data_IF_990033088386
#
_entry.id   IF_990033088386
#
_cell.length_a   1.000
_cell.length_b   1.000
_cell.length_c   1.000
_cell.angle_alpha   90.00
_cell.angle_beta   90.00
_cell.angle_gamma   90.00
#
_symmetry.space_group_name_H-M   'P 1'
#
loop_
_entity.id
_entity.type
_entity.pdbx_description
1 polymer ?
#
# COMPACT_ATOMS: atom_id res chain seq x y z
N UNK A 1 10.33 10.40 27.75
CA UNK A 1 10.00 11.54 27.23
C UNK A 1 8.72 11.42 26.76
N UNK A 2 7.68 12.35 26.95
CA UNK A 2 6.38 12.73 26.00
C UNK A 2 5.99 12.98 24.58
N UNK A 3 5.09 11.47 24.81
CA UNK A 3 4.77 11.25 23.22
C UNK A 3 3.85 12.37 22.39
N UNK A 4 3.73 12.30 21.34
CA UNK A 4 3.72 13.47 20.59
C UNK A 4 2.06 12.73 19.84
N UNK A 5 1.49 13.67 20.27
CA UNK A 5 -0.14 13.38 19.89
C UNK A 5 -0.69 13.28 18.55
N UNK A 6 -1.23 12.50 17.88
CA UNK A 6 -1.39 12.69 17.07
C UNK A 6 -2.49 12.72 16.61
N UNK A 7 -3.29 12.85 15.88
CA UNK A 7 -4.25 14.34 15.61
C UNK A 7 -5.45 13.20 14.24
N UNK A 8 -5.96 12.29 14.89
CA UNK A 8 -6.66 11.46 14.00
C UNK A 8 -6.38 9.86 13.97
N UNK A 9 -7.50 9.12 13.65
CA UNK A 9 -6.41 8.01 13.40
C UNK A 9 -5.68 7.62 11.85
N UNK A 10 -4.83 6.34 12.55
CA UNK A 10 -4.34 6.40 10.65
C UNK A 10 -4.70 4.85 11.01
N UNK A 11 -5.23 4.47 9.45
CA UNK A 11 -5.46 3.37 9.07
C UNK A 11 -4.24 2.32 8.64
N UNK A 12 -4.18 1.29 9.64
CA UNK A 12 -2.90 0.19 9.27
C UNK A 12 -3.44 -0.90 8.68
N UNK A 13 -2.45 -1.00 7.49
CA UNK A 13 -3.28 -1.84 6.76
C UNK A 13 -1.54 -3.39 6.09
N UNK A 14 -1.52 -4.08 7.53
CA UNK A 14 -0.42 -4.94 7.60
C UNK A 14 -0.85 -5.77 6.32
N UNK A 15 0.33 -6.61 6.15
CA UNK A 15 0.89 -7.01 5.30
C UNK A 15 1.14 -9.00 5.38
N UNK A 16 1.91 -9.13 4.42
CA UNK A 16 2.24 -10.48 4.51
C UNK A 16 3.93 -10.57 4.76
N UNK A 17 4.40 -11.93 5.15
CA UNK A 17 5.34 -12.52 5.29
C UNK A 17 6.96 -11.37 5.94
N UNK A 18 7.13 -11.10 5.80
CA UNK A 18 8.76 -10.53 6.28
C UNK A 18 8.20 -8.96 6.55
N UNK A 19 7.35 -8.21 5.73
CA UNK A 19 6.94 -7.31 5.79
C UNK A 19 6.26 -6.83 7.13
N UNK A 20 5.33 -7.74 7.36
CA UNK A 20 4.48 -8.36 8.69
C UNK A 20 5.19 -7.96 10.06
N UNK A 21 6.24 -8.85 10.09
CA UNK A 21 7.52 -8.69 10.77
C UNK A 21 8.31 -7.54 11.11
N UNK A 22 8.50 -7.18 10.07
CA UNK A 22 9.14 -5.82 9.84
C UNK A 22 8.88 -4.97 10.53
N UNK A 23 7.31 -4.29 10.23
CA UNK A 23 6.56 -3.29 10.75
C UNK A 23 6.07 -3.64 11.79
N UNK A 24 5.98 -4.70 12.48
CA UNK A 24 6.23 -5.20 14.00
C UNK A 24 6.83 -4.19 14.80
N UNK A 25 8.12 -4.59 14.05
CA UNK A 25 9.54 -4.37 14.77
C UNK A 25 9.35 -2.36 14.44
N UNK A 26 8.99 -1.68 13.41
CA UNK A 26 8.82 -0.28 13.09
C UNK A 26 8.01 0.22 14.40
N UNK A 27 6.34 -0.28 14.31
CA UNK A 27 5.81 0.32 15.49
C UNK A 27 6.15 0.16 16.77
N UNK A 28 6.90 -0.51 17.48
CA UNK A 28 7.13 -1.18 18.68
C UNK A 28 8.74 -0.02 19.06
N UNK A 29 9.10 -0.11 18.25
CA UNK A 29 10.96 0.71 18.27
C UNK A 29 10.74 1.88 17.40
N UNK A 30 10.16 2.83 17.02
CA UNK A 30 9.82 3.51 16.02
C UNK A 30 8.95 4.70 16.13
N UNK A 31 7.48 3.70 16.39
CA UNK A 31 6.41 4.57 16.22
C UNK A 31 5.37 4.83 17.77
N UNK A 32 5.13 3.45 18.51
CA UNK A 32 5.04 3.54 19.86
C UNK A 32 5.51 3.95 21.04
N UNK A 33 7.05 4.13 20.81
CA UNK A 33 7.59 4.76 22.20
C UNK A 33 7.76 6.71 21.73
N UNK A 34 7.20 7.38 20.87
CA UNK A 34 7.28 8.47 20.21
C UNK A 34 5.96 9.14 20.05
N UNK A 35 4.86 8.21 19.61
CA UNK A 35 3.56 8.48 18.69
C UNK A 35 2.86 7.89 19.98
N UNK A 36 1.80 9.47 20.67
CA UNK A 36 0.02 8.82 21.03
C UNK A 36 -0.52 8.88 19.78
N UNK A 37 -0.77 7.81 19.08
CA UNK A 37 -1.50 7.23 17.75
C UNK A 37 -2.69 5.99 17.87
N UNK A 38 -3.83 6.39 17.05
CA UNK A 38 -4.71 5.57 17.25
C UNK A 38 -4.51 4.96 15.57
N UNK A 39 -4.34 3.61 15.55
CA UNK A 39 -3.99 2.75 14.86
C UNK A 39 -5.21 1.78 14.55
N UNK A 40 -5.63 1.75 13.67
CA UNK A 40 -6.87 0.76 12.94
C UNK A 40 -7.00 0.00 12.19
N UNK A 41 -6.59 -1.21 12.79
CA UNK A 41 -5.66 -2.15 12.13
C UNK A 41 -6.62 -3.58 11.15
N UNK A 42 -6.20 -3.42 10.08
CA UNK A 42 -6.64 -4.34 9.25
C UNK A 42 -5.44 -5.43 8.53
N UNK A 43 -5.87 -6.54 8.64
CA UNK A 43 -4.72 -7.48 8.48
C UNK A 43 -5.06 -7.88 6.63
N UNK A 44 -4.20 -7.13 5.70
CA UNK A 44 -4.60 -7.62 4.27
C UNK A 44 -3.71 -9.03 3.90
N UNK A 45 -3.44 -9.74 5.13
CA UNK A 45 -2.41 -11.00 4.69
C UNK A 45 -2.83 -11.51 3.84
N UNK A 46 -2.81 -12.98 2.58
CA UNK A 46 -3.12 -13.43 1.79
C UNK A 46 -4.28 -14.40 2.25
N UNK A 47 -4.00 -15.26 3.50
CA UNK A 47 -4.88 -15.81 4.38
C UNK A 47 -6.15 -14.96 4.88
N UNK A 48 -6.07 -14.01 5.20
CA UNK A 48 -6.74 -13.31 5.60
C UNK A 48 -8.28 -12.74 4.55
N UNK A 49 -7.04 -12.58 3.53
CA UNK A 49 -8.00 -11.77 2.06
C UNK A 49 -8.72 -13.28 1.45
N UNK A 50 -7.73 -14.34 1.25
CA UNK A 50 -8.75 -15.47 1.06
C UNK A 50 -10.27 -15.78 1.74
N UNK A 51 -10.05 -15.97 2.99
CA UNK A 51 -11.07 -16.07 4.15
C UNK A 51 -12.16 -14.97 4.15
N UNK A 52 -11.49 -13.55 3.75
CA UNK A 52 -13.01 -12.84 3.28
C UNK A 52 -13.27 -12.69 2.16
N UNK A 53 -12.98 -12.81 1.26
CA UNK A 53 -13.12 -13.38 -0.11
C UNK A 53 -12.76 -11.64 -0.61
N UNK A 54 -11.43 -11.06 -0.08
CA UNK A 54 -11.24 -10.24 -0.59
C UNK A 54 -11.89 -8.70 0.14
N UNK A 55 -12.91 -9.10 1.11
CA UNK A 55 -13.44 -7.95 1.73
C UNK A 55 -12.55 -6.82 1.96
N UNK A 56 -12.06 -7.42 3.60
CA UNK A 56 -11.01 -6.78 4.39
C UNK A 56 -10.04 -5.85 3.11
N UNK A 57 -9.73 -6.07 2.25
CA UNK A 57 -8.90 -4.60 1.30
C UNK A 57 -10.40 -3.60 0.76
N UNK A 58 -11.47 -4.24 0.57
CA UNK A 58 -12.53 -3.04 0.31
C UNK A 58 -12.79 -2.21 1.69
N UNK A 59 -12.98 -3.02 2.77
CA UNK A 59 -13.13 -2.41 4.25
C UNK A 59 -12.23 -1.70 4.83
N UNK A 60 -10.67 -1.83 4.65
CA UNK A 60 -9.60 -1.19 4.26
C UNK A 60 -9.75 0.01 3.53
N UNK A 61 -9.62 0.33 2.68
CA UNK A 61 -9.73 1.50 1.36
C UNK A 61 -10.65 2.61 2.05
N UNK A 62 -12.24 2.07 1.98
CA UNK A 62 -13.27 2.49 2.89
C UNK A 62 -12.84 3.44 4.11
N UNK A 63 -12.46 2.81 4.97
CA UNK A 63 -11.81 3.29 5.88
C UNK A 63 -10.89 4.32 5.95
N UNK A 64 -9.73 4.44 4.97
CA UNK A 64 -8.97 4.80 4.75
C UNK A 64 -9.65 6.59 3.55
N UNK A 65 -10.79 6.32 3.35
CA UNK A 65 -11.70 7.45 2.91
C UNK A 65 -12.62 8.14 4.26
N UNK A 66 -12.72 7.54 4.92
CA UNK A 66 -13.19 7.90 6.21
C UNK A 66 -12.53 8.85 7.04
N UNK A 67 -10.77 8.40 7.50
CA UNK A 67 -9.85 8.65 8.17
C UNK A 67 -8.83 9.58 7.52
N UNK A 68 -8.98 9.76 6.29
CA UNK A 68 -8.22 10.76 5.38
C UNK A 68 -6.33 10.19 5.19
N UNK A 69 -5.99 8.89 6.01
CA UNK A 69 -4.97 8.31 5.78
C UNK A 69 -4.76 6.81 6.22
N UNK A 70 -3.57 6.24 5.66
CA UNK A 70 -3.34 4.99 5.49
C UNK A 70 -2.50 4.77 5.49
N UNK A 71 -1.60 3.50 6.18
CA UNK A 71 -0.08 2.93 5.51
C UNK A 71 -0.15 1.61 5.47
N UNK A 72 0.32 0.96 4.03
CA UNK A 72 0.39 -0.31 3.76
C UNK A 72 1.55 -0.73 3.46
N UNK A 73 1.71 -1.82 4.13
CA UNK A 73 2.75 -2.38 3.81
C UNK A 73 2.42 -3.71 2.69
N UNK A 74 3.64 -4.79 2.32
CA UNK A 74 3.32 -5.25 0.85
C UNK A 74 2.62 -6.38 1.06
N UNK A 75 1.89 -6.50 0.23
CA UNK A 75 1.16 -8.08 -0.03
C UNK A 75 1.50 -8.79 -0.77
N UNK A 76 1.25 -10.08 -1.06
CA UNK A 76 1.21 -11.03 -2.15
C UNK A 76 -0.18 -10.98 -3.08
N UNK A 77 0.37 -10.64 -4.54
CA UNK A 77 -0.15 -10.99 -5.27
C UNK A 77 -0.21 -12.11 -6.24
N UNK A 78 -1.44 -13.22 -5.57
CA UNK A 78 -0.62 -14.67 -6.04
C UNK A 78 -1.02 -14.65 -7.63
N UNK A 79 0.44 -15.33 -7.87
CA UNK A 79 -0.17 -16.47 -9.63
C UNK A 79 -0.21 -17.46 -9.43
N UNK A 80 -0.76 -18.56 -10.08
CA UNK A 80 -1.04 -19.85 -9.90
C UNK A 80 -0.17 -20.57 -9.21
N UNK A 81 1.56 -20.11 -9.10
CA UNK A 81 1.96 -21.24 -8.04
C UNK A 81 1.93 -20.99 -7.17
N UNK A 82 1.80 -19.67 -6.05
CA UNK A 82 1.10 -19.10 -4.79
C UNK A 82 -0.35 -19.34 -4.78
N UNK A 83 -1.00 -19.53 -5.56
CA UNK A 83 -2.76 -20.07 -5.50
C UNK A 83 -2.37 -21.56 -4.70
N UNK A 84 -1.58 -22.49 -5.67
CA UNK A 84 -1.32 -23.94 -5.26
C UNK A 84 -0.93 -24.06 -3.94
N UNK A 85 0.11 -23.25 -3.43
CA UNK A 85 1.28 -22.96 -2.48
C UNK A 85 0.34 -22.96 -0.90
N UNK A 86 -0.67 -22.39 -0.95
CA UNK A 86 -1.59 -21.32 -0.38
C UNK A 86 -3.05 -21.81 -0.11
N UNK A 87 -3.44 -22.32 -0.86
CA UNK A 87 -4.86 -23.83 -1.36
C UNK A 87 -5.70 -22.29 -1.07
N UNK A 88 -5.32 -21.47 -2.32
CA UNK A 88 -6.52 -20.45 -2.10
C UNK A 88 -7.44 -20.37 -3.38
N UNK A 89 -8.92 -20.31 -2.92
CA UNK A 89 -9.97 -20.11 -3.28
C UNK A 89 -10.07 -19.42 -5.25
N UNK A 90 -9.29 -18.51 -5.01
CA UNK A 90 -9.42 -17.58 -6.12
C UNK A 90 -7.78 -16.74 -5.98
N UNK A 91 -7.35 -17.13 -7.71
CA UNK A 91 -6.35 -16.28 -8.12
C UNK A 91 -6.90 -14.15 -7.64
N UNK A 92 -6.83 -14.01 -5.73
CA UNK A 92 -7.13 -12.51 -5.93
C UNK A 92 -6.20 -11.79 -6.84
N UNK A 93 -6.74 -10.41 -6.72
CA UNK A 93 -6.04 -9.29 -7.57
C UNK A 93 -4.98 -8.46 -7.04
N UNK A 94 -4.32 -7.71 -6.92
CA UNK A 94 -3.60 -6.61 -6.17
C UNK A 94 -4.43 -5.80 -5.22
N UNK A 95 -4.00 -6.26 -3.98
CA UNK A 95 -5.07 -4.75 -3.07
C UNK A 95 -4.23 -3.37 -3.67
N UNK A 96 -3.45 -3.58 -3.92
CA UNK A 96 -2.42 -2.27 -4.59
C UNK A 96 -3.50 -1.43 -5.35
N UNK A 97 -4.46 -2.38 -6.64
CA UNK A 97 -5.20 -1.56 -7.41
C UNK A 97 -6.59 -1.39 -7.18
N UNK A 98 -7.23 -2.60 -5.69
CA UNK A 98 -8.37 -2.36 -5.52
C UNK A 98 -8.48 -1.09 -4.66
N UNK A 99 -7.41 -1.17 -3.56
CA UNK A 99 -7.07 0.86 -2.73
C UNK A 99 -7.34 1.85 -3.55
N UNK A 100 -6.17 1.74 -4.47
CA UNK A 100 -6.69 3.06 -5.52
C UNK A 100 -7.50 3.32 -6.37
N UNK A 101 -8.12 2.27 -6.80
CA UNK A 101 -9.62 2.36 -7.55
C UNK A 101 -10.81 2.88 -6.50
N UNK A 102 -10.46 2.50 -5.59
CA UNK A 102 -11.79 3.18 -4.39
C UNK A 102 -11.38 4.43 -3.71
N UNK A 103 -10.21 4.49 -3.75
CA UNK A 103 -9.59 6.22 -3.00
C UNK A 103 -9.94 7.20 -4.61
N UNK A 104 -9.93 6.59 -6.02
CA UNK A 104 -10.28 7.71 -6.75
C UNK A 104 -8.82 8.24 -7.47
N UNK A 105 -7.78 7.55 -6.37
CA UNK A 105 -6.45 8.46 -6.09
C UNK A 105 -5.55 8.68 -7.14
N UNK A 106 -5.11 9.93 -7.91
CA UNK A 106 -3.63 10.01 -9.01
C UNK A 106 -2.40 10.11 -7.70
N UNK A 107 -1.63 9.86 -7.95
CA UNK A 107 -0.42 9.32 -7.26
C UNK A 107 0.73 10.40 -8.17
N UNK A 108 1.03 11.28 -7.50
CA UNK A 108 2.37 12.23 -8.22
C UNK A 108 3.21 12.11 -7.29
N UNK A 109 4.86 11.33 -7.63
CA UNK A 109 6.39 11.48 -7.17
C UNK A 109 6.86 12.34 -7.63
N UNK A 110 7.26 13.20 -7.24
CA UNK A 110 8.70 14.12 -7.09
C UNK A 110 10.29 13.29 -6.46
N UNK A 111 11.31 13.01 -7.34
CA UNK A 111 12.29 12.44 -7.08
C UNK A 111 12.64 13.50 -5.51
N UNK A 112 13.21 12.79 -4.48
CA UNK A 112 13.85 13.12 -3.82
C UNK A 112 15.19 13.31 -3.71
N UNK A 113 16.01 14.55 -3.62
CA UNK A 113 16.85 15.12 -4.05
C UNK A 113 17.82 15.21 -2.84
N UNK A 114 19.16 14.83 -2.19
CA UNK A 114 20.01 14.73 -1.41
C UNK A 114 20.73 15.21 -2.01
N UNK A 115 21.61 16.58 -1.71
CA UNK A 115 22.71 17.29 -2.04
C UNK A 115 24.15 16.49 -2.25
N UNK A 116 24.33 15.77 -1.00
CA UNK A 116 25.72 15.53 -0.67
C UNK A 116 25.79 13.68 -1.22
N UNK A 117 24.77 13.29 -2.04
CA UNK A 117 24.74 11.94 -2.81
C UNK A 117 24.05 11.79 -4.39
N UNK A 118 25.62 11.81 -5.49
CA UNK A 118 25.78 11.51 -6.47
C UNK A 118 24.22 10.98 -7.42
N UNK A 119 23.79 12.15 -8.52
CA UNK A 119 22.75 11.70 -8.99
C UNK A 119 23.31 9.96 -10.19
N UNK A 120 22.18 9.25 -10.62
CA UNK A 120 22.54 8.27 -11.25
C UNK A 120 22.75 9.02 -12.75
N UNK A 121 21.79 10.19 -13.14
CA UNK A 121 22.29 11.13 -14.00
C UNK A 121 22.46 11.96 -14.34
N UNK A 122 23.82 12.59 -13.70
CA UNK A 122 23.94 14.03 -13.34
C UNK A 122 23.38 14.77 -14.43
N UNK A 123 23.39 15.02 -16.00
CA UNK A 123 22.98 15.68 -16.27
C UNK A 123 21.88 16.13 -16.33
N UNK A 124 20.78 15.40 -15.65
CA UNK A 124 19.10 15.65 -15.56
C UNK A 124 18.84 16.75 -14.27
N UNK A 125 18.88 18.33 -15.07
CA UNK A 125 19.04 19.34 -13.90
C UNK A 125 17.84 19.61 -13.15
N UNK A 126 16.24 19.47 -14.20
CA UNK A 126 15.04 20.06 -13.94
C UNK A 126 14.35 18.64 -13.53
N UNK A 127 13.53 19.18 -12.24
CA UNK A 127 12.52 17.85 -12.07
C UNK A 127 11.46 17.00 -12.99
N UNK A 128 11.60 15.51 -12.69
CA UNK A 128 10.89 15.02 -13.26
C UNK A 128 9.89 14.03 -12.34
N UNK A 129 8.55 14.74 -12.92
CA UNK A 129 7.44 14.53 -12.02
C UNK A 129 6.60 12.63 -12.69
N UNK A 130 6.87 11.80 -11.99
CA UNK A 130 6.02 10.75 -12.36
C UNK A 130 4.57 10.46 -12.00
N UNK A 131 3.69 10.67 -12.81
CA UNK A 131 2.39 10.70 -12.05
C UNK A 131 1.77 8.77 -13.07
N UNK A 132 0.61 8.23 -11.60
CA UNK A 132 0.33 7.33 -11.97
C UNK A 132 -0.93 7.78 -11.36
N UNK A 133 -1.84 7.02 -12.15
CA UNK A 133 -3.73 7.11 -12.06
C UNK A 133 -4.34 6.15 -11.97
N UNK A 134 -5.71 6.46 -11.18
CA UNK A 134 -6.24 4.71 -10.76
C UNK A 134 -6.72 4.07 -11.64
N UNK A 135 -6.86 4.58 -13.23
CA UNK A 135 -7.92 4.28 -14.18
C UNK A 135 -6.59 3.94 -15.55
N UNK A 136 -5.37 3.88 -15.52
CA UNK A 136 -5.07 4.06 -17.08
C UNK A 136 -3.76 2.50 -16.40
N UNK A 137 -4.11 1.63 -15.35
CA UNK A 137 -2.80 0.70 -15.41
C UNK A 137 -3.55 -0.77 -15.92
N UNK A 138 -2.67 -1.27 -15.44
CA UNK A 138 -2.34 -2.86 -16.08
C UNK A 138 -4.19 -3.78 -15.95
N UNK A 139 -4.67 -3.39 -14.21
CA UNK A 139 -6.23 -4.06 -14.24
C UNK A 139 -6.91 -3.82 -14.55
N UNK A 140 -6.90 -2.26 -15.30
CA UNK A 140 -7.98 -1.83 -15.87
C UNK A 140 -8.09 -1.60 -17.63
N UNK A 141 -6.98 -1.86 -17.87
CA UNK A 141 -6.64 -1.20 -19.42
C UNK A 141 -7.72 -2.40 -19.87
N UNK A 142 -7.75 -1.40 -20.96
CA UNK A 142 -8.96 -2.00 -22.34
C UNK A 142 -8.32 -2.05 -23.34
N UNK A 143 -8.19 -3.10 -24.12
CA UNK A 143 -7.13 -3.46 -25.10
C UNK A 143 -7.67 -3.19 -26.17
N UNK A 144 -7.74 -2.42 -26.84
CA UNK A 144 -7.94 -2.16 -28.67
C UNK A 144 -6.99 -2.70 -29.59
N UNK A 145 -7.08 -4.02 -29.98
CA UNK A 145 -6.74 -4.30 -31.97
C UNK A 145 -7.33 -3.38 -33.03
N UNK A 146 -6.35 -2.21 -33.20
CA UNK A 146 -6.60 -1.69 -34.72
C UNK A 146 -7.26 -2.59 -36.27
N UNK A 147 -8.19 -2.21 -36.61
CA UNK A 147 -8.42 -2.89 -37.87
C UNK A 147 -6.96 -3.25 -39.31
#
# INVERSE_FOLDING_TARGET
MEKIKVVGPVVDLDGDEMTHIIWEFIKDRLIFPYLDIDLRYFDLSIQNRDATDDQVTVDAAEAIKKYGVGVKCATITPDEARVEEFGLKNMWKSPNGTIRNILGGVIFREPIIIDNVPRLVPTWTKPIVVGRHAFGDQYRATDFKAP
#
